data_IF_254070941604
#
_entry.id   IF_254070941604
#
_cell.length_a   1.000
_cell.length_b   1.000
_cell.length_c   1.000
_cell.angle_alpha   90.00
_cell.angle_beta   90.00
_cell.angle_gamma   90.00
#
_symmetry.space_group_name_H-M   'P 1'
#
loop_
_entity.id
_entity.type
_entity.pdbx_description
1 polymer ?
#
# COMPACT_ATOMS: atom_id res chain seq x y z
N UNK A 1 -0.45 -3.82 8.24
CA UNK A 1 -0.93 -2.87 9.72
C UNK A 1 0.24 -3.53 10.80
N UNK A 2 1.16 -2.88 11.17
CA UNK A 2 1.80 -2.83 12.78
C UNK A 2 1.30 -2.43 13.65
N UNK A 3 1.08 -3.52 15.08
CA UNK A 3 1.21 -3.08 16.08
C UNK A 3 2.36 -3.04 16.73
N UNK A 4 2.49 -1.67 17.78
CA UNK A 4 3.39 -0.89 18.24
C UNK A 4 3.37 -1.12 19.45
N UNK A 5 3.03 -1.50 20.32
CA UNK A 5 2.62 -1.69 21.73
C UNK A 5 3.54 -0.51 22.49
N UNK A 6 4.81 -0.41 22.30
CA UNK A 6 5.22 0.41 23.08
C UNK A 6 5.27 1.98 23.38
N UNK A 7 4.28 2.46 22.23
CA UNK A 7 4.04 4.05 22.10
C UNK A 7 2.06 3.77 21.64
N UNK A 8 1.47 2.32 21.56
CA UNK A 8 0.07 2.42 21.63
C UNK A 8 -0.33 2.74 20.34
N UNK A 9 0.87 2.34 19.22
CA UNK A 9 0.35 3.22 17.76
C UNK A 9 0.05 1.47 16.93
N UNK A 10 -1.45 2.12 16.39
CA UNK A 10 -1.59 0.89 15.19
C UNK A 10 -1.00 1.66 13.82
N UNK A 11 0.21 0.94 13.24
CA UNK A 11 0.79 1.92 11.87
C UNK A 11 -0.34 0.62 10.38
N UNK A 12 -0.77 1.36 9.65
CA UNK A 12 -1.35 0.71 8.51
C UNK A 12 -0.20 0.70 7.52
N UNK A 13 0.06 -0.17 6.96
CA UNK A 13 0.82 -0.38 5.53
C UNK A 13 -0.17 -0.21 4.06
N UNK A 14 -0.16 0.80 3.35
CA UNK A 14 -0.92 0.85 2.11
C UNK A 14 0.24 0.32 1.28
N UNK A 15 -0.18 -0.27 0.25
CA UNK A 15 0.98 -0.91 -0.66
C UNK A 15 1.69 0.58 -1.58
N UNK A 16 2.65 0.07 -1.81
CA UNK A 16 3.23 0.98 -2.42
C UNK A 16 3.70 2.70 -1.81
N UNK A 17 3.40 3.06 -0.91
CA UNK A 17 3.52 3.87 0.07
C UNK A 17 4.79 4.36 1.20
N UNK A 18 6.23 3.10 0.37
CA UNK A 18 7.14 3.30 1.78
C UNK A 18 7.05 2.08 2.65
N UNK A 19 5.51 1.52 2.66
CA UNK A 19 5.57 0.40 3.50
C UNK A 19 6.55 -0.05 4.50
N UNK A 20 6.99 -1.01 2.69
CA UNK A 20 7.96 -1.57 3.77
C UNK A 20 9.50 -1.40 4.12
N UNK A 21 10.10 -0.16 4.12
CA UNK A 21 10.96 0.39 4.78
C UNK A 21 10.84 0.76 6.05
N UNK A 22 9.42 1.20 6.03
CA UNK A 22 8.56 1.86 7.70
C UNK A 22 8.56 0.88 8.44
N UNK A 23 8.26 -0.56 7.72
CA UNK A 23 8.10 -1.97 8.82
C UNK A 23 9.51 -1.86 9.42
N UNK A 24 10.43 -2.18 8.32
CA UNK A 24 11.60 -2.21 8.88
C UNK A 24 11.99 -1.19 9.85
N UNK A 25 11.96 -0.08 9.70
CA UNK A 25 12.51 0.96 10.72
C UNK A 25 11.75 0.92 11.91
N UNK A 26 10.56 0.77 11.84
CA UNK A 26 9.79 0.53 13.26
C UNK A 26 10.51 -1.34 13.57
N UNK A 27 10.30 -1.94 12.78
CA UNK A 27 10.74 -3.55 13.72
C UNK A 27 12.53 -3.12 14.36
N UNK A 28 13.29 -2.19 13.66
CA UNK A 28 14.44 -1.69 14.21
C UNK A 28 14.42 -1.32 15.81
N UNK A 29 13.18 -0.29 15.70
CA UNK A 29 13.60 0.81 16.79
C UNK A 29 11.97 0.27 18.13
N UNK A 30 11.48 -0.68 17.32
CA UNK A 30 10.28 -1.13 18.86
C UNK A 30 10.34 -2.80 17.74
N UNK A 31 11.41 -3.48 19.09
CA UNK A 31 11.63 -5.02 19.53
C UNK A 31 9.68 -5.74 19.51
N UNK A 32 8.65 -5.02 20.18
CA UNK A 32 7.66 -5.68 20.67
C UNK A 32 7.00 -5.33 19.04
N UNK A 33 6.91 -4.61 17.96
CA UNK A 33 6.17 -4.60 17.30
C UNK A 33 5.90 -5.78 16.57
N UNK A 34 4.47 -5.55 16.05
CA UNK A 34 3.90 -7.19 15.37
C UNK A 34 3.29 -6.69 14.23
N UNK A 35 3.73 -7.49 13.33
CA UNK A 35 2.68 -7.24 11.47
C UNK A 35 1.95 -8.43 11.39
N UNK A 36 0.79 -7.93 11.85
CA UNK A 36 -0.50 -8.46 11.94
C UNK A 36 -1.18 -9.19 10.39
N UNK A 37 -0.96 -8.31 9.47
CA UNK A 37 -1.58 -7.91 8.28
C UNK A 37 -0.53 -7.27 7.61
N UNK A 38 -0.41 -7.57 6.27
CA UNK A 38 0.63 -6.91 4.83
C UNK A 38 0.14 -5.23 4.75
N UNK A 39 -1.48 -5.99 4.39
CA UNK A 39 -1.79 -4.59 3.94
C UNK A 39 -3.66 -5.03 4.25
N UNK A 40 -3.60 -3.77 5.25
CA UNK A 40 -5.26 -3.85 6.16
C UNK A 40 -5.76 -3.08 5.43
N UNK A 41 -7.70 -3.72 5.23
CA UNK A 41 -8.92 -3.10 5.27
C UNK A 41 -9.27 -3.04 6.46
N UNK A 42 -10.14 -1.73 6.27
CA UNK A 42 -10.36 -1.14 8.13
C UNK A 42 -11.38 -1.86 8.63
N UNK A 43 -12.11 -2.87 8.79
CA UNK A 43 -12.57 -3.77 9.56
C UNK A 43 -11.54 -4.49 10.91
N UNK A 44 -10.53 -4.61 10.27
CA UNK A 44 -9.28 -5.15 11.06
C UNK A 44 -8.36 -4.57 11.98
N UNK A 45 -8.87 -3.84 12.72
CA UNK A 45 -8.19 -3.25 13.65
C UNK A 45 -8.77 -4.01 14.93
N UNK A 46 -7.87 -5.04 15.19
CA UNK A 46 -8.18 -6.14 16.62
C UNK A 46 -9.15 -5.43 17.54
N UNK A 47 -9.61 -6.10 18.17
CA UNK A 47 -10.38 -5.38 19.39
C UNK A 47 -9.44 -5.31 20.39
N UNK A 48 -9.72 -4.55 21.28
CA UNK A 48 -8.04 -4.15 22.31
C UNK A 48 -7.56 -2.69 21.46
N UNK A 49 -6.93 -2.85 20.58
CA UNK A 49 -6.24 -1.65 19.74
C UNK A 49 -7.01 -0.35 18.83
N UNK A 50 -8.62 -1.06 19.14
CA UNK A 50 -9.66 0.49 18.61
C UNK A 50 -9.25 1.88 19.49
N UNK A 51 -8.22 2.05 20.57
CA UNK A 51 -8.36 3.30 21.18
C UNK A 51 -6.97 4.12 20.62
N UNK A 52 -6.55 3.14 20.15
CA UNK A 52 -4.88 3.25 19.68
C UNK A 52 -4.79 3.95 18.46
N UNK A 53 -3.74 4.97 19.10
CA UNK A 53 -3.72 5.95 17.77
C UNK A 53 -3.10 4.98 16.42
N UNK A 54 -4.10 5.57 15.24
CA UNK A 54 -3.63 5.20 14.02
C UNK A 54 -3.24 5.99 13.05
N UNK A 55 -2.05 5.44 12.26
CA UNK A 55 -1.63 6.45 11.43
C UNK A 55 -1.56 5.35 10.12
N UNK A 56 -1.33 6.28 9.15
CA UNK A 56 -1.19 5.52 8.24
C UNK A 56 -0.76 6.78 6.85
N UNK A 57 -0.14 5.98 5.61
CA UNK A 57 0.48 6.96 4.44
C UNK A 57 -0.42 7.08 2.97
N UNK A 58 -0.32 8.28 2.78
CA UNK A 58 -1.53 8.32 1.41
C UNK A 58 0.17 8.91 0.39
N UNK A 59 -0.01 7.83 -0.45
CA UNK A 59 0.25 8.47 -1.81
C UNK A 59 -0.33 8.92 -2.97
N UNK A 60 0.06 10.00 -3.61
CA UNK A 60 -0.69 10.67 -5.24
C UNK A 60 -1.20 8.98 -5.51
N UNK A 61 -1.85 8.93 -6.37
CA UNK A 61 -2.87 7.68 -6.78
C UNK A 61 -2.11 7.05 -8.16
N UNK A 62 -1.79 7.89 -9.00
CA UNK A 62 -1.04 7.71 -10.53
C UNK A 62 0.38 7.54 -9.81
N UNK A 63 1.04 7.89 -8.78
CA UNK A 63 2.62 7.68 -8.56
C UNK A 63 2.37 6.14 -7.65
N UNK A 64 1.43 6.03 -6.89
CA UNK A 64 1.15 4.79 -6.24
C UNK A 64 1.04 3.78 -7.20
N UNK A 65 0.00 3.73 -8.29
CA UNK A 65 -0.10 2.87 -9.60
C UNK A 65 1.00 2.35 -9.96
N UNK A 66 1.74 4.02 -10.54
CA UNK A 66 2.92 3.88 -11.45
C UNK A 66 3.93 2.98 -10.83
N UNK A 67 4.20 3.44 -9.19
CA UNK A 67 5.01 2.40 -8.36
C UNK A 67 4.74 0.62 -8.16
N UNK A 68 3.65 0.31 -8.70
CA UNK A 68 2.88 -0.94 -8.57
C UNK A 68 3.55 -1.60 -9.94
N UNK A 69 2.82 -0.87 -11.32
CA UNK A 69 3.19 -1.53 -12.33
C UNK A 69 4.78 -1.68 -12.49
N UNK A 70 5.44 -0.63 -12.02
CA UNK A 70 6.81 -1.04 -12.32
C UNK A 70 7.57 -2.16 -11.15
N UNK A 71 7.08 -2.27 -10.32
CA UNK A 71 6.94 -3.37 -9.44
C UNK A 71 6.40 -4.66 -9.73
N UNK A 72 5.58 -4.77 -10.38
CA UNK A 72 4.93 -5.90 -11.05
C UNK A 72 5.68 -6.38 -12.19
N UNK A 73 6.32 -5.79 -13.11
CA UNK A 73 7.10 -6.07 -13.90
C UNK A 73 8.95 -6.62 -13.72
N UNK A 74 9.30 -6.34 -12.75
CA UNK A 74 10.29 -6.66 -12.18
C UNK A 74 9.32 -8.04 -10.60
N UNK A 75 8.56 -7.79 -10.78
CA UNK A 75 8.29 -9.49 -9.60
C UNK A 75 8.54 -10.93 -9.96
N UNK A 76 8.96 -11.08 -11.30
CA UNK A 76 9.96 -12.54 -11.08
C UNK A 76 11.11 -12.62 -10.44
N UNK A 77 11.97 -11.46 -11.01
CA UNK A 77 12.80 -11.06 -10.33
C UNK A 77 13.37 -11.24 -8.56
N UNK A 78 11.91 -10.86 -7.72
CA UNK A 78 12.07 -10.48 -6.59
C UNK A 78 11.85 -11.62 -5.98
N UNK A 79 10.83 -12.86 -6.34
CA UNK A 79 10.55 -13.68 -5.97
C UNK A 79 11.30 -15.18 -6.16
N UNK A 80 12.18 -14.90 -6.84
CA UNK A 80 12.94 -16.19 -7.03
C UNK A 80 12.55 -17.37 -7.91
N UNK A 81 13.10 -18.69 -7.35
CA UNK A 81 12.44 -20.24 -7.70
C UNK A 81 11.36 -20.35 -6.81
N UNK A 82 10.29 -20.67 -7.72
CA UNK A 82 9.40 -21.14 -6.88
C UNK A 82 8.81 -22.55 -7.32
N UNK A 83 7.41 -23.29 -6.42
CA UNK A 83 7.09 -24.15 -7.37
C UNK A 83 6.04 -23.64 -8.41
N UNK A 84 5.54 -24.77 -9.53
CA UNK A 84 5.06 -24.21 -10.66
C UNK A 84 4.13 -23.47 -10.42
N UNK A 85 3.13 -23.32 -9.15
CA UNK A 85 1.96 -23.04 -9.01
C UNK A 85 2.12 -21.49 -8.60
N UNK A 86 3.02 -21.53 -7.86
CA UNK A 86 3.59 -19.94 -7.31
C UNK A 86 4.48 -19.11 -8.64
N UNK A 87 4.89 -20.05 -9.77
CA UNK A 87 5.44 -19.14 -10.79
C UNK A 87 4.14 -18.85 -11.62
N UNK A 88 2.89 -19.58 -11.70
CA UNK A 88 1.69 -19.31 -12.35
C UNK A 88 1.33 -17.91 -11.87
N UNK A 89 1.13 -17.87 -10.61
CA UNK A 89 0.51 -16.33 -10.13
C UNK A 89 1.70 -15.07 -10.22
N UNK A 90 3.15 -15.31 -10.23
CA UNK A 90 4.23 -14.77 -10.45
C UNK A 90 3.44 -14.09 -12.29
N UNK A 91 3.54 -15.43 -12.95
CA UNK A 91 3.49 -15.27 -14.41
C UNK A 91 2.06 -14.52 -14.80
N UNK A 92 0.89 -14.16 -13.90
CA UNK A 92 0.03 -13.63 -14.43
C UNK A 92 -0.07 -12.44 -13.75
N UNK A 93 0.76 -11.64 -12.56
CA UNK A 93 0.97 -10.28 -12.24
C UNK A 93 1.76 -9.96 -13.23
N UNK A 94 3.36 -10.47 -14.16
CA UNK A 94 3.73 -9.88 -15.09
C UNK A 94 2.99 -9.70 -16.35
N UNK A 95 2.11 -10.89 -16.54
CA UNK A 95 1.42 -10.75 -17.68
C UNK A 95 0.48 -9.23 -17.86
N UNK A 96 0.06 -9.37 -16.56
CA UNK A 96 -1.15 -8.42 -16.24
C UNK A 96 -0.65 -6.56 -16.81
N UNK A 97 1.02 -6.99 -16.67
CA UNK A 97 1.44 -5.69 -17.28
C UNK A 97 2.71 -5.32 -18.33
N UNK A 98 1.96 -6.53 -19.33
CA UNK A 98 2.45 -6.20 -20.57
C UNK A 98 1.77 -5.05 -21.28
N UNK A 99 0.87 -4.67 -21.23
CA UNK A 99 0.31 -3.50 -21.75
C UNK A 99 0.83 -2.23 -21.27
N UNK A 100 0.71 -1.10 -22.15
CA UNK A 100 1.07 0.25 -21.61
C UNK A 100 -0.15 0.49 -20.35
N UNK A 101 1.09 1.73 -19.28
CA UNK A 101 0.44 1.98 -18.07
C UNK A 101 -0.59 2.24 -17.73
N UNK A 102 -1.77 3.18 -19.18
CA UNK A 102 -2.88 4.07 -19.30
C UNK A 102 -3.85 2.70 -19.66
N UNK A 103 -3.62 1.59 -20.70
CA UNK A 103 -4.55 0.37 -20.37
C UNK A 103 -4.78 -0.27 -19.77
N UNK A 104 -3.28 -0.51 -18.53
CA UNK A 104 -3.71 -1.16 -17.45
C UNK A 104 -4.08 -0.72 -15.97
N UNK A 105 -4.40 0.43 -16.33
CA UNK A 105 -4.98 1.00 -15.46
C UNK A 105 -6.71 0.81 -15.68
N UNK A 106 -7.11 0.86 -16.55
CA UNK A 106 -8.25 1.05 -17.03
C UNK A 106 -8.92 -0.66 -16.97
N UNK A 107 -7.76 -1.65 -17.37
CA UNK A 107 -8.43 -2.77 -17.77
C UNK A 107 -7.53 -3.52 -16.79
N UNK A 108 -6.83 -3.87 -15.85
CA UNK A 108 -7.12 -4.35 -15.85
C UNK A 108 -7.53 -4.94 -14.44
N UNK A 109 -7.89 -6.44 -14.74
CA UNK A 109 -8.67 -7.29 -13.11
C UNK A 109 -8.21 -8.36 -12.29
N UNK A 110 -6.86 -8.09 -12.06
CA UNK A 110 -6.00 -8.75 -11.82
C UNK A 110 -5.71 -8.52 -10.07
N UNK A 111 -6.72 -9.17 -9.18
CA UNK A 111 -6.28 -8.57 -7.34
C UNK A 111 -4.72 -9.05 -6.92
N UNK A 112 -3.83 -8.25 -6.57
CA UNK A 112 -2.49 -8.48 -6.20
C UNK A 112 -2.60 -9.19 -4.71
N UNK A 113 -3.38 -8.92 -4.23
CA UNK A 113 -3.69 -9.84 -2.92
C UNK A 113 -4.37 -10.78 -2.30
N UNK A 114 -3.91 -12.03 -2.39
CA UNK A 114 -5.29 -13.01 -2.39
C UNK A 114 -4.25 -13.60 -0.93
N UNK A 115 -5.47 -13.97 -0.07
CA UNK A 115 -4.68 -14.69 1.34
C UNK A 115 -4.99 -16.23 0.76
N UNK A 116 -5.91 -16.80 -0.06
CA UNK A 116 -5.76 -18.40 -0.46
C UNK A 116 -4.34 -18.55 -1.78
N UNK A 117 -3.80 -19.87 -1.36
CA UNK A 117 -3.00 -19.87 -2.11
C UNK A 117 -3.70 -19.62 -3.88
N UNK A 118 -3.08 -19.73 -4.82
CA UNK A 118 -3.06 -19.69 -6.10
C UNK A 118 -3.21 -21.18 -6.70
N UNK A 119 -3.12 -22.06 -5.57
CA UNK A 119 -3.08 -23.50 -6.63
C UNK A 119 -4.14 -24.27 -6.06
N UNK A 120 -5.27 -23.70 -5.59
CA UNK A 120 -6.72 -24.16 -4.99
C UNK A 120 -6.48 -25.29 -4.16
N UNK A 121 -5.60 -25.27 -3.24
CA UNK A 121 -5.83 -26.72 -2.62
C UNK A 121 -6.36 -25.95 -1.04
N UNK A 122 -6.81 -24.66 -1.32
CA UNK A 122 -7.16 -24.16 0.16
C UNK A 122 -6.19 -23.74 1.22
N UNK A 123 -4.93 -23.50 1.20
CA UNK A 123 -3.96 -22.68 2.24
C UNK A 123 -4.01 -21.37 2.39
N UNK A 124 -4.54 -21.36 3.20
CA UNK A 124 -4.78 -19.64 3.59
C UNK A 124 -3.80 -19.14 4.28
N UNK A 125 -3.33 -17.77 3.55
CA UNK A 125 -2.11 -17.19 4.86
C UNK A 125 -3.27 -15.84 5.26
N UNK A 126 -2.77 -16.22 6.29
CA UNK A 126 -3.89 -14.92 7.36
C UNK A 126 -3.65 -13.22 6.97
N UNK A 127 -2.29 -13.24 6.61
CA UNK A 127 -1.34 -12.25 6.75
C UNK A 127 -1.52 -11.51 5.26
N UNK A 128 -2.30 -11.98 4.21
CA UNK A 128 -2.63 -11.20 2.99
C UNK A 128 -4.29 -11.48 2.38
N UNK A 129 -4.62 -11.66 3.97
CA UNK A 129 -6.34 -11.39 3.97
C UNK A 129 -6.98 -9.91 3.71
N UNK A 130 -7.47 -9.71 2.77
CA UNK A 130 -8.03 -8.24 2.33
C UNK A 130 -9.36 -8.29 2.40
N UNK A 131 -10.71 -7.40 2.81
CA UNK A 131 -11.86 -7.51 2.57
C UNK A 131 -12.35 -7.63 0.95
N UNK A 132 -11.34 -6.99 0.57
CA UNK A 132 -12.27 -6.38 -0.76
C UNK A 132 -11.44 -6.89 -2.13
N UNK A 133 -11.43 -7.98 -2.27
CA UNK A 133 -10.64 -8.59 -3.55
C UNK A 133 -10.59 -8.48 -4.65
N UNK A 134 -10.24 -6.83 -4.31
CA UNK A 134 -10.56 -5.88 -6.41
C UNK A 134 -8.67 -5.82 -6.62
N UNK A 135 -8.95 -5.41 -7.89
CA UNK A 135 -7.69 -4.96 -8.66
C UNK A 135 -7.15 -3.87 -7.87
N UNK A 136 -5.82 -2.67 -7.65
CA UNK A 136 -5.16 -2.15 -6.98
C UNK A 136 -5.37 -0.99 -8.12
N UNK A 137 -5.94 -1.12 -8.97
CA UNK A 137 -6.36 0.20 -9.97
C UNK A 137 -8.07 0.50 -9.98
N UNK A 138 -8.43 -0.09 -9.13
CA UNK A 138 -10.12 0.79 -8.98
C UNK A 138 -10.06 0.44 -6.77
N UNK A 139 -8.91 0.10 -6.50
CA UNK A 139 -8.90 0.29 -4.88
C UNK A 139 -8.40 1.69 -3.97
N UNK A 140 -9.56 2.48 -3.82
CA UNK A 140 -9.04 3.74 -3.18
C UNK A 140 -7.92 3.29 -1.98
N UNK A 141 -7.05 4.23 -1.31
CA UNK A 141 -6.46 4.17 -0.30
C UNK A 141 -7.15 4.44 1.17
N UNK A 142 -8.64 5.01 0.63
CA UNK A 142 -9.40 5.17 1.56
C UNK A 142 -9.97 3.55 2.50
N UNK A 143 -9.95 2.65 1.40
CA UNK A 143 -9.92 1.50 2.63
C UNK A 143 -9.34 1.07 2.96
N UNK A 144 -7.97 0.78 3.07
CA UNK A 144 -6.85 0.82 3.76
C UNK A 144 -7.05 1.59 5.09
N UNK A 145 -6.82 2.96 5.02
CA UNK A 145 -6.55 4.28 5.57
C UNK A 145 -7.27 4.34 6.55
N UNK A 146 -9.11 4.26 6.11
CA UNK A 146 -10.41 4.31 6.65
C UNK A 146 -10.19 5.48 7.73
N UNK A 147 -9.89 6.89 7.70
CA UNK A 147 -10.21 8.05 8.26
C UNK A 147 -11.33 8.26 8.95
N UNK A 148 -12.51 7.58 8.32
CA UNK A 148 -13.58 7.01 9.49
C UNK A 148 -13.56 6.62 11.02
N UNK A 149 -12.50 6.06 10.87
CA UNK A 149 -12.24 5.08 11.67
C UNK A 149 -11.44 6.31 12.57
N UNK A 150 -10.99 7.37 12.51
CA UNK A 150 -10.02 8.27 13.36
C UNK A 150 -8.40 8.23 12.84
N UNK A 151 -8.01 7.39 11.62
CA UNK A 151 -6.76 7.11 11.24
C UNK A 151 -6.35 8.47 10.96
N UNK A 152 -5.03 8.84 11.41
CA UNK A 152 -3.95 9.85 11.09
C UNK A 152 -3.86 10.04 9.73
N UNK A 153 -3.74 10.46 8.96
CA UNK A 153 -3.42 10.58 7.33
C UNK A 153 -2.04 10.91 7.19
N UNK A 154 -0.92 10.93 6.74
CA UNK A 154 0.57 11.32 6.01
C UNK A 154 0.82 11.52 4.81
N UNK A 155 0.64 12.87 3.95
CA UNK A 155 1.07 12.57 2.46
C UNK A 155 2.47 11.69 2.19
N UNK A 156 2.63 11.35 1.64
CA UNK A 156 3.79 10.35 0.94
C UNK A 156 4.90 11.06 1.21
N UNK A 157 4.56 12.87 0.80
CA UNK A 157 5.88 13.92 0.65
C UNK A 157 6.45 14.33 2.20
N UNK A 158 5.18 14.09 3.19
CA UNK A 158 5.44 14.10 4.65
C UNK A 158 6.45 12.73 5.43
N UNK A 159 6.74 11.55 4.79
CA UNK A 159 7.16 11.05 5.93
C UNK A 159 8.07 11.28 6.63
N UNK A 160 8.59 12.24 6.15
CA UNK A 160 9.87 12.35 7.79
C UNK A 160 9.38 12.64 9.27
N UNK A 161 7.78 13.53 8.89
CA UNK A 161 7.59 13.96 10.42
C UNK A 161 6.21 12.60 10.70
N UNK A 162 5.95 11.64 10.50
CA UNK A 162 5.58 10.62 10.82
C UNK A 162 6.85 9.91 11.24
N UNK A 163 7.98 9.29 10.48
CA UNK A 163 8.93 9.34 11.24
C UNK A 163 9.78 9.96 12.16
N UNK A 164 8.86 11.29 12.42
CA UNK A 164 9.66 11.62 14.09
C UNK A 164 8.58 11.76 14.65
N UNK A 165 7.22 11.51 14.58
CA UNK A 165 6.29 11.71 15.00
C UNK A 165 6.38 9.90 15.56
N UNK A 166 6.92 8.81 15.02
CA UNK A 166 6.79 7.37 15.41
C UNK A 166 8.72 7.40 16.61
N UNK A 167 9.44 8.42 16.46
CA UNK A 167 10.51 8.33 17.48
C UNK A 167 11.47 7.80 16.45
N UNK A 168 11.55 7.85 15.65
CA UNK A 168 12.37 7.14 14.24
C UNK A 168 13.44 7.97 13.77
N UNK A 169 14.36 7.50 14.03
CA UNK A 169 15.82 8.81 13.73
C UNK A 169 16.15 8.99 11.97
N UNK A 170 16.03 7.67 11.57
CA UNK A 170 16.30 7.13 10.37
C UNK A 170 15.62 7.14 9.50
N UNK A 171 15.17 8.16 8.28
CA UNK A 171 14.37 7.53 7.17
C UNK A 171 15.19 6.52 6.27
N UNK A 172 14.99 5.16 6.61
CA UNK A 172 15.54 4.35 5.85
C UNK A 172 14.48 3.89 4.64
N UNK A 173 15.51 4.52 3.64
CA UNK A 173 15.08 4.47 1.45
C UNK A 173 16.45 3.15 1.69
N UNK A 174 15.77 2.09 2.00
CA UNK A 174 16.49 1.19 1.60
C UNK A 174 15.74 0.19 0.44
N UNK A 175 15.05 0.76 -1.16
CA UNK A 175 14.78 0.20 -1.74
C UNK A 175 13.85 1.22 -3.03
N UNK A 176 14.71 2.49 -3.26
CA UNK A 176 14.55 3.29 -4.34
C UNK A 176 13.80 2.63 -5.63
N UNK A 177 13.00 2.20 -5.65
CA UNK A 177 12.54 2.04 -7.16
C UNK A 177 12.88 3.44 -8.07
N UNK A 178 13.41 3.23 -9.15
CA UNK A 178 14.01 4.49 -9.74
C UNK A 178 13.18 5.23 -9.93
N UNK A 179 13.21 7.14 -9.47
CA UNK A 179 12.67 7.74 -9.71
C UNK A 179 12.23 7.84 -11.16
N UNK A 180 11.53 7.73 -11.56
CA UNK A 180 10.78 7.76 -13.20
C UNK A 180 9.73 8.29 -13.15
N UNK A 181 9.20 9.76 -13.46
CA UNK A 181 7.42 9.97 -13.80
C UNK A 181 6.73 9.15 -14.08
N UNK A 182 5.51 9.25 -13.84
CA UNK A 182 4.66 8.39 -14.55
C UNK A 182 4.38 8.69 -15.84
N UNK A 183 4.21 7.87 -16.79
CA UNK A 183 4.08 8.46 -18.34
C UNK A 183 2.54 8.85 -18.18
N UNK A 184 2.24 10.31 -18.83
CA UNK A 184 0.85 11.19 -19.74
C UNK A 184 -0.09 10.28 -19.96
N UNK A 185 -1.09 9.79 -19.56
CA UNK A 185 -2.01 9.44 -18.71
C UNK A 185 -3.08 9.67 -20.26
N UNK A 186 -3.72 8.73 -20.74
CA UNK A 186 -4.76 8.72 -21.66
C UNK A 186 -6.07 9.34 -20.87
N UNK A 187 -6.64 9.95 -21.70
CA UNK A 187 -7.89 10.51 -21.20
C UNK A 187 -9.05 9.72 -20.59
N UNK A 188 -9.11 8.54 -21.12
CA UNK A 188 -9.65 7.43 -20.05
C UNK A 188 -9.26 6.97 -19.29
N UNK A 189 -8.06 7.04 -18.70
CA UNK A 189 -7.35 5.93 -17.67
C UNK A 189 -7.25 7.78 -16.61
N UNK A 190 -7.42 8.93 -17.25
CA UNK A 190 -7.86 9.93 -16.06
C UNK A 190 -8.30 10.02 -15.61
N UNK A 191 -10.13 9.73 -16.37
CA UNK A 191 -11.10 9.58 -15.91
C UNK A 191 -11.53 8.46 -15.13
N UNK A 192 -11.14 6.86 -15.38
CA UNK A 192 -10.78 6.11 -14.35
C UNK A 192 -9.79 6.64 -13.06
N UNK A 193 -8.77 7.09 -12.96
CA UNK A 193 -8.79 7.48 -11.79
C UNK A 193 -8.90 8.15 -10.95
N UNK A 194 -9.82 9.36 -11.56
CA UNK A 194 -10.53 10.65 -11.21
C UNK A 194 -11.61 9.79 -10.35
N UNK A 195 -12.52 8.75 -11.49
CA UNK A 195 -13.82 8.14 -10.35
C UNK A 195 -13.36 7.21 -9.30
N UNK A 196 -12.09 6.31 -8.90
CA UNK A 196 -12.13 5.61 -8.13
C UNK A 196 -11.18 5.82 -7.00
N UNK A 197 -10.33 7.02 -7.48
CA UNK A 197 -9.29 7.40 -6.18
C UNK A 197 -10.05 9.05 -5.56
N UNK A 198 -11.43 9.40 -6.17
CA UNK A 198 -11.62 10.75 -5.75
C UNK A 198 -11.08 11.23 -4.40
N UNK A 199 -11.47 10.02 -3.64
CA UNK A 199 -10.90 10.43 -1.88
C UNK A 199 -9.74 10.55 -2.01
N UNK A 200 -8.41 9.59 -2.54
CA UNK A 200 -7.33 9.54 -2.37
C UNK A 200 -6.80 10.98 -2.96
N UNK A 201 -7.15 12.08 -4.36
CA UNK A 201 -7.29 13.38 -4.49
C UNK A 201 -7.49 14.19 -3.48
N UNK A 202 -8.64 14.29 -3.06
CA UNK A 202 -9.50 14.88 -2.21
C UNK A 202 -8.74 15.35 -0.48
N UNK A 203 -8.40 14.09 0.05
CA UNK A 203 -7.07 14.00 1.05
C UNK A 203 -6.00 14.70 0.84
N UNK A 204 -5.17 14.30 -0.84
CA UNK A 204 -3.82 15.38 -0.30
C UNK A 204 -4.18 16.59 -1.28
N UNK A 205 -5.31 17.15 -1.38
CA UNK A 205 -5.54 18.35 -1.50
C UNK A 205 -5.84 19.05 0.01
N UNK A 206 -6.58 18.34 0.50
CA UNK A 206 -6.54 18.85 2.03
C UNK A 206 -5.59 18.94 3.02
N UNK A 207 -4.51 17.82 2.89
CA UNK A 207 -3.70 17.90 3.66
C UNK A 207 -2.17 18.67 3.49
N UNK A 208 -2.44 19.21 2.02
CA UNK A 208 -1.50 20.05 1.65
C UNK A 208 -2.15 21.21 2.27
N UNK A 209 -2.73 21.74 2.45
CA UNK A 209 -3.54 23.00 3.59
C UNK A 209 -3.33 22.57 4.90
N UNK A 210 -3.30 21.23 5.52
CA UNK A 210 -2.80 21.39 7.00
C UNK A 210 -1.19 21.20 7.18
N UNK A 211 -0.40 21.08 5.73
CA UNK A 211 1.20 21.51 5.83
C UNK A 211 1.40 22.22 5.76
N UNK A 212 0.75 23.56 5.98
CA UNK A 212 1.15 25.18 5.95
C UNK A 212 1.08 25.76 7.75
N UNK A 213 1.56 24.96 8.38
CA UNK A 213 1.54 25.22 9.78
C UNK A 213 1.71 26.76 10.12
N UNK A 214 1.12 27.42 10.46
CA UNK A 214 1.66 28.70 11.36
C UNK A 214 2.35 28.52 12.47
#
# INVERSE_FOLDING_TARGET
MIIVPEIQTVVILVPRTGSGSLRRAIAAKYPGSVLLYRHMEAEGVPAGYDRWQKVGVLRDPVQRLWSLYKFCQRFREKFGEHSDQEQAHVDAIVQSVDMPFSEWIVNNQLPFTNPYDSSGRGRFWPQYTVRHSLPENRKSQFVYLRPDLGTKVYPYSGLGTLYQELGIADLFRTNSTPPSPAPQLSDEAKDHVRRFFAWDFAALRNNRILGRVA
#
